data_IF_445742083141
#
_entry.id   IF_445742083141
#
_cell.length_a   1.000
_cell.length_b   1.000
_cell.length_c   1.000
_cell.angle_alpha   90.00
_cell.angle_beta   90.00
_cell.angle_gamma   90.00
#
_symmetry.space_group_name_H-M   'P 1'
#
loop_
_entity.id
_entity.type
_entity.pdbx_description
1 polymer ?
#
# COMPACT_ATOMS: atom_id res chain seq x y z
N UNK A 1 -10.01 14.14 4.35
CA UNK A 1 -10.07 14.74 3.17
C UNK A 1 -10.46 13.78 2.20
N UNK A 2 -10.28 12.41 1.99
CA UNK A 2 -10.98 11.20 0.75
C UNK A 2 -12.00 11.52 0.61
N UNK A 3 -12.40 11.25 2.10
CA UNK A 3 -14.67 11.42 1.87
C UNK A 3 -14.81 12.90 0.92
N UNK A 4 -14.08 13.82 1.38
CA UNK A 4 -15.04 15.32 1.22
C UNK A 4 -14.11 15.03 -0.55
N UNK A 5 -12.77 14.84 -0.64
CA UNK A 5 -12.38 15.43 -2.13
C UNK A 5 -12.35 14.05 -2.92
N UNK A 6 -13.15 13.12 -3.40
CA UNK A 6 -12.67 11.78 -3.70
C UNK A 6 -12.22 11.63 -5.15
N UNK A 7 -11.93 12.64 -6.03
CA UNK A 7 -11.20 13.55 -7.32
C UNK A 7 -10.54 14.01 -7.04
N UNK A 8 -9.94 14.34 -5.85
CA UNK A 8 -8.87 14.97 -6.23
C UNK A 8 -7.45 14.82 -4.89
N UNK A 9 -8.14 14.06 -4.06
CA UNK A 9 -7.15 13.61 -2.84
C UNK A 9 -7.14 12.04 -3.30
N UNK A 10 -5.63 11.34 -3.25
CA UNK A 10 -5.58 9.95 -3.30
C UNK A 10 -4.76 9.41 -2.36
N UNK A 11 -4.75 8.68 -2.13
CA UNK A 11 -4.10 7.74 -1.22
C UNK A 11 -3.86 6.32 -1.85
N UNK A 12 -2.22 6.17 -1.13
CA UNK A 12 -1.71 5.19 -1.85
C UNK A 12 -1.40 4.00 -0.33
N UNK A 13 -1.47 3.15 -0.83
CA UNK A 13 -0.84 2.20 0.33
C UNK A 13 0.69 2.07 0.80
N UNK A 14 1.12 2.27 1.45
CA UNK A 14 2.50 1.82 2.22
C UNK A 14 2.72 0.68 2.66
N UNK A 15 4.25 -0.11 3.55
CA UNK A 15 4.10 -1.13 3.68
C UNK A 15 4.14 -1.13 5.35
N UNK A 16 3.38 0.06 6.06
CA UNK A 16 3.06 -0.30 7.11
C UNK A 16 1.32 -0.34 7.49
N UNK A 17 0.53 -0.28 6.05
CA UNK A 17 -0.90 -0.60 6.07
C UNK A 17 -0.82 -1.80 5.37
N UNK A 18 -0.30 -2.37 6.18
CA UNK A 18 -0.53 -4.05 6.15
C UNK A 18 -0.38 -4.36 7.85
N UNK A 19 -1.63 -6.17 8.03
CA UNK A 19 -2.06 -6.15 9.25
C UNK A 19 -0.62 -6.83 10.26
N UNK A 20 0.18 -7.16 9.28
CA UNK A 20 1.62 -8.03 9.69
C UNK A 20 2.63 -6.52 10.82
N UNK A 21 2.77 -5.95 9.96
CA UNK A 21 3.39 -4.69 9.88
C UNK A 21 2.79 -3.64 10.44
N UNK A 22 1.52 -3.01 11.02
CA UNK A 22 0.90 -2.40 12.02
C UNK A 22 0.99 -3.02 13.45
N UNK A 23 0.28 -3.84 13.11
CA UNK A 23 0.35 -5.38 14.57
C UNK A 23 1.85 -5.20 15.51
N UNK A 24 3.41 -5.20 14.86
CA UNK A 24 4.28 -5.26 14.81
C UNK A 24 4.78 -4.13 15.24
N UNK A 25 4.71 -2.69 15.02
CA UNK A 25 4.86 -1.61 15.16
C UNK A 25 3.69 -0.91 16.07
N UNK A 26 2.96 -1.37 16.79
CA UNK A 26 2.21 -0.63 17.64
C UNK A 26 0.69 -0.01 17.50
N UNK A 27 0.63 0.15 16.30
CA UNK A 27 -0.43 1.20 15.75
C UNK A 27 -2.15 -0.36 16.11
N UNK A 28 -1.72 -1.68 16.50
CA UNK A 28 -2.80 -2.37 16.48
C UNK A 28 -3.00 -1.76 18.37
N UNK A 29 -1.81 -1.74 19.34
CA UNK A 29 -1.92 -1.42 20.74
C UNK A 29 -2.79 -0.10 20.88
N UNK A 30 -2.09 0.80 19.91
CA UNK A 30 -2.51 2.42 20.11
C UNK A 30 -3.92 2.34 19.94
N UNK A 31 -4.47 1.80 18.81
CA UNK A 31 -6.30 1.37 18.73
C UNK A 31 -7.24 0.78 19.69
N UNK A 32 -6.39 -0.20 19.96
CA UNK A 32 -7.16 -1.16 20.79
C UNK A 32 -7.50 -0.82 22.32
N UNK A 33 -5.96 -0.13 22.95
CA UNK A 33 -5.71 1.04 24.28
C UNK A 33 -6.58 2.17 24.05
N UNK A 34 -6.98 2.97 23.09
CA UNK A 34 -8.00 4.11 22.83
C UNK A 34 -9.37 4.35 22.15
N UNK A 35 -9.93 2.85 21.52
CA UNK A 35 -10.57 2.96 21.06
C UNK A 35 -11.02 1.03 20.99
N UNK A 36 -11.53 0.68 19.92
CA UNK A 36 -11.36 -0.72 19.96
C UNK A 36 -10.81 -1.85 18.90
N UNK A 37 -10.89 -2.96 19.46
CA UNK A 37 -10.10 -4.22 18.60
C UNK A 37 -11.01 -4.27 17.31
N UNK A 38 -12.37 -4.09 17.15
CA UNK A 38 -12.86 -4.01 16.14
C UNK A 38 -12.64 -2.31 14.96
N UNK A 39 -12.32 -1.40 15.69
CA UNK A 39 -12.14 -0.43 14.81
C UNK A 39 -10.58 -0.84 14.34
N UNK A 40 -9.43 -1.92 14.86
CA UNK A 40 -8.51 -2.20 14.41
C UNK A 40 -9.23 -2.98 13.15
N UNK A 41 -10.03 -3.61 12.63
CA UNK A 41 -10.14 -4.86 11.61
C UNK A 41 -10.44 -3.67 10.74
N UNK A 42 -11.52 -2.73 11.21
CA UNK A 42 -12.15 -1.49 10.16
C UNK A 42 -11.14 -0.94 9.12
N UNK A 43 -9.86 -0.66 10.09
CA UNK A 43 -8.74 0.17 9.52
C UNK A 43 -8.23 -0.80 8.81
N UNK A 44 -7.90 -2.38 8.71
CA UNK A 44 -7.05 -3.02 7.53
C UNK A 44 -8.20 -3.50 6.47
N UNK A 45 -9.58 -3.39 6.58
CA UNK A 45 -10.17 -3.10 5.60
C UNK A 45 -9.89 -1.96 4.58
N UNK A 46 -10.36 -1.02 5.32
CA UNK A 46 -9.73 0.29 4.86
C UNK A 46 -8.01 0.20 3.85
N UNK A 47 -7.37 -0.19 4.79
CA UNK A 47 -5.88 0.05 4.02
C UNK A 47 -5.98 -1.24 2.66
N UNK A 48 -6.21 -2.56 3.04
CA UNK A 48 -6.57 -3.40 2.09
C UNK A 48 -7.88 -2.79 0.51
N UNK A 49 -7.99 -2.44 0.96
CA UNK A 49 -9.20 -1.71 0.42
C UNK A 49 -8.18 -0.38 -0.77
N UNK A 50 -7.07 0.46 -0.37
CA UNK A 50 -6.27 1.35 -1.09
C UNK A 50 -4.99 0.56 -2.64
N UNK A 51 -4.92 1.53 -3.31
CA UNK A 51 -4.79 1.43 -4.40
C UNK A 51 -2.68 1.09 -4.20
N UNK A 52 -2.18 0.38 -5.01
CA UNK A 52 -0.40 0.62 -4.97
C UNK A 52 -0.08 0.97 -5.58
N UNK A 53 -0.64 2.16 -6.42
CA UNK A 53 0.79 2.61 -7.34
C UNK A 53 -0.79 3.56 -8.14
N UNK A 54 0.13 4.57 -8.70
CA UNK A 54 -0.74 5.48 -9.70
C UNK A 54 0.14 6.27 -10.61
N UNK A 55 -0.15 6.81 -11.99
CA UNK A 55 0.38 7.38 -12.79
C UNK A 55 -0.78 8.35 -13.07
N UNK A 56 0.34 9.41 -12.57
CA UNK A 56 -0.28 10.91 -12.59
C UNK A 56 0.34 11.70 -13.89
N UNK A 57 -0.50 12.39 -14.71
CA UNK A 57 -0.18 12.92 -16.38
C UNK A 57 0.30 12.15 -17.37
N UNK A 58 0.50 10.66 -16.88
CA UNK A 58 0.56 9.69 -17.91
C UNK A 58 2.22 9.65 -18.16
N UNK A 59 2.86 10.51 -17.21
CA UNK A 59 4.38 10.38 -17.15
C UNK A 59 5.19 10.27 -15.70
N UNK A 60 4.47 10.05 -14.36
CA UNK A 60 5.10 10.14 -13.22
C UNK A 60 4.25 8.52 -12.49
N UNK A 61 5.05 7.69 -12.48
CA UNK A 61 4.54 6.31 -11.83
C UNK A 61 4.68 6.34 -10.35
N UNK A 62 4.16 6.81 -9.29
CA UNK A 62 4.12 6.65 -8.27
C UNK A 62 3.93 5.36 -6.88
N UNK A 63 4.71 5.14 -6.06
CA UNK A 63 4.26 3.90 -5.54
C UNK A 63 5.18 3.96 -4.08
N UNK A 64 4.86 3.20 -3.17
CA UNK A 64 5.72 3.36 -2.09
C UNK A 64 7.21 3.48 -2.06
N UNK A 65 7.54 2.04 -2.05
CA UNK A 65 8.61 1.60 -2.28
C UNK A 65 9.28 1.61 -3.68
N UNK A 66 9.43 0.74 -4.43
CA UNK A 66 10.16 0.96 -5.85
C UNK A 66 9.64 -0.18 -6.89
N UNK A 67 10.94 -0.33 -8.11
CA UNK A 67 10.16 -1.00 -8.99
C UNK A 67 10.67 -2.58 -8.89
N UNK A 68 9.72 -3.25 -8.92
CA UNK A 68 9.86 -4.69 -9.34
C UNK A 68 10.73 -5.15 -9.99
N UNK A 69 11.62 -6.26 -10.37
CA UNK A 69 12.06 -7.43 -11.71
C UNK A 69 10.91 -7.98 -11.92
N UNK A 70 9.84 -8.11 -11.77
CA UNK A 70 8.47 -8.96 -11.95
C UNK A 70 7.35 -7.42 -12.43
N UNK A 71 7.77 -6.38 -12.61
CA UNK A 71 6.99 -5.60 -13.11
C UNK A 71 7.11 -5.50 -14.54
N UNK A 72 6.54 -6.03 -15.24
CA UNK A 72 6.72 -5.87 -16.92
C UNK A 72 5.65 -5.10 -17.73
N UNK A 73 4.29 -4.91 -17.36
CA UNK A 73 3.43 -4.14 -17.83
C UNK A 73 2.60 -4.00 -16.48
N UNK A 74 1.88 -2.28 -16.62
CA UNK A 74 0.97 -1.56 -16.03
C UNK A 74 -0.20 -1.96 -15.63
N UNK A 75 -0.60 -3.65 -16.60
CA UNK A 75 -1.87 -4.51 -16.57
C UNK A 75 -1.53 -5.03 -15.34
N UNK A 76 -0.60 -5.66 -14.86
CA UNK A 76 -0.89 -6.70 -14.04
C UNK A 76 -0.75 -5.75 -12.66
N UNK A 77 -0.74 -4.04 -12.46
CA UNK A 77 -1.35 -3.86 -11.59
C UNK A 77 -2.85 -3.56 -11.64
N UNK A 78 -3.31 -3.38 -12.46
CA UNK A 78 -4.57 -2.59 -13.00
C UNK A 78 -5.52 -4.14 -12.57
N UNK A 79 -4.82 -5.31 -12.90
CA UNK A 79 -5.53 -6.20 -12.82
C UNK A 79 -6.21 -7.10 -11.23
N UNK A 80 -5.44 -6.13 -10.44
CA UNK A 80 -5.47 -6.59 -9.27
C UNK A 80 -7.08 -5.82 -8.43
N UNK A 81 -7.71 -7.03 -8.28
CA UNK A 81 -8.67 -7.38 -7.31
C UNK A 81 -9.01 -6.50 -5.71
N UNK A 82 -9.32 -5.35 -5.74
CA UNK A 82 -9.60 -4.93 -4.30
C UNK A 82 -11.11 -5.18 -3.52
N UNK A 83 -10.60 -5.43 -2.40
CA UNK A 83 -9.34 -5.25 -1.34
C UNK A 83 -9.10 -6.46 -1.30
N UNK A 84 -7.15 -6.45 -1.31
CA UNK A 84 -6.78 -7.27 -1.50
C UNK A 84 -5.55 -7.74 0.11
N UNK A 85 -5.51 -8.62 0.43
CA UNK A 85 -4.29 -8.76 1.67
C UNK A 85 -2.46 -9.14 0.72
N UNK A 86 -2.28 -8.21 1.36
CA UNK A 86 -0.23 -8.30 0.35
C UNK A 86 0.17 -9.85 1.12
N UNK A 87 0.32 -11.02 -0.02
CA UNK A 87 0.39 -12.37 0.10
C UNK A 87 1.86 -12.49 0.70
N UNK A 88 3.10 -11.79 0.44
CA UNK A 88 4.51 -12.12 0.46
C UNK A 88 5.13 -10.49 -0.01
N UNK A 89 6.31 -10.49 0.62
CA UNK A 89 7.29 -9.24 0.57
C UNK A 89 8.29 -9.45 -0.58
N UNK A 90 8.43 -10.90 -0.83
CA UNK A 90 8.96 -11.30 -2.17
C UNK A 90 8.07 -11.31 -3.58
N UNK A 91 6.99 -10.65 -3.47
CA UNK A 91 6.53 -10.89 -4.91
C UNK A 91 6.12 -8.99 -5.23
N UNK A 92 5.92 -8.85 -6.99
CA UNK A 92 5.79 -7.64 -7.38
C UNK A 92 5.06 -6.81 -6.27
N UNK A 93 3.86 -7.25 -5.42
CA UNK A 93 3.18 -6.28 -4.53
C UNK A 93 4.15 -5.89 -3.63
N UNK A 94 4.87 -7.11 -3.13
CA UNK A 94 6.02 -6.59 -1.53
C UNK A 94 7.02 -5.37 -2.00
N UNK A 95 7.68 -6.09 -3.32
CA UNK A 95 8.38 -5.13 -4.06
C UNK A 95 8.21 -3.06 -4.44
N UNK A 96 6.55 -3.07 -4.51
CA UNK A 96 6.28 -1.67 -5.21
C UNK A 96 6.21 -1.36 -3.75
N UNK A 97 5.70 -2.07 -2.52
CA UNK A 97 5.61 -1.39 -1.40
C UNK A 97 6.59 -1.61 -0.69
N UNK A 98 8.04 -2.06 -0.65
CA UNK A 98 9.43 -2.21 -0.21
C UNK A 98 10.84 -2.16 -1.00
N UNK A 99 10.89 -2.45 -2.04
CA UNK A 99 12.12 -1.74 -2.66
C UNK A 99 12.54 -0.44 -2.90
N UNK A 100 13.97 -0.09 -1.97
CA UNK A 100 14.92 0.60 -2.30
C UNK A 100 15.71 0.78 -3.46
N UNK A 101 15.98 2.09 -3.87
CA UNK A 101 17.30 2.60 -4.82
C UNK A 101 18.46 2.13 -4.24
N UNK A 102 19.43 1.61 -5.20
CA UNK A 102 20.76 1.04 -5.50
C UNK A 102 21.74 2.81 -4.80
N UNK A 103 22.59 2.46 -3.92
CA UNK A 103 23.16 3.87 -4.39
C UNK A 103 24.38 3.77 -5.22
N UNK A 104 24.80 2.47 -5.52
CA UNK A 104 25.05 2.56 -7.13
C UNK A 104 24.12 2.61 -8.29
N UNK A 105 24.96 3.85 -9.22
CA UNK A 105 24.63 4.40 -10.25
C UNK A 105 24.92 3.33 -11.69
N UNK A 106 24.53 2.43 -12.25
CA UNK A 106 24.65 1.62 -13.01
C UNK A 106 24.92 2.73 -14.64
#
# INVERSE_FOLDING_TARGET
MKARYPTDFFVLRGNHETAAINYHYGFFDEVTKRYSKDLWFRFQFAFDSLPIAALVANKLFCMHGGLSPELKSFSQIQSLALPFTVPDTTSLIGDILWSDPCGEVK
#
